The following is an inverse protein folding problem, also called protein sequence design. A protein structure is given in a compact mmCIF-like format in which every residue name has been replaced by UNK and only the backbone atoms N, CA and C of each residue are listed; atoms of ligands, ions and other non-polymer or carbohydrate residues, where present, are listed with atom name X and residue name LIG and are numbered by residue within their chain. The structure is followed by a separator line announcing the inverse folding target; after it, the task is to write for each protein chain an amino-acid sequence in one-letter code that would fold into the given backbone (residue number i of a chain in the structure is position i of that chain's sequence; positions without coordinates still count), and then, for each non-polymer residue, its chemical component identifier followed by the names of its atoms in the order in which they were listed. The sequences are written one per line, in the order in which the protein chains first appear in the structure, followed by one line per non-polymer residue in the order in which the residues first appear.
data_IF_250030731574
#
_entry.id   IF_250030731574
#
_cell.length_a   1.000
_cell.length_b   1.000
_cell.length_c   1.000
_cell.angle_alpha   90.00
_cell.angle_beta   90.00
_cell.angle_gamma   90.00
#
_symmetry.space_group_name_H-M   'P 1'
#
loop_
_entity.id
_entity.type
_entity.pdbx_description
1 polymer ?
#
# COMPACT_ATOMS: atom_id res chain seq x y z
N UNK A 1 26.10 -64.99 14.50
CA UNK A 1 25.62 -63.99 14.98
C UNK A 1 25.49 -62.89 14.39
N UNK A 2 23.91 -62.28 14.19
CA UNK A 2 23.51 -61.23 13.38
C UNK A 2 22.88 -60.55 14.31
N UNK A 3 23.03 -59.36 13.71
CA UNK A 3 22.03 -57.32 14.36
C UNK A 3 22.98 -56.33 14.69
N UNK A 4 22.96 -54.86 14.26
CA UNK A 4 21.86 -54.90 13.66
C UNK A 4 21.95 -53.02 12.84
N UNK A 5 21.12 -52.68 12.15
CA UNK A 5 20.63 -51.92 11.67
C UNK A 5 20.71 -50.25 12.39
N UNK A 6 21.19 -49.55 11.32
CA UNK A 6 20.56 -48.03 11.20
C UNK A 6 20.72 -48.26 9.59
N UNK A 7 19.72 -47.78 8.86
CA UNK A 7 18.45 -46.56 8.97
C UNK A 7 19.44 -45.46 8.28
N UNK A 8 19.46 -44.93 6.94
CA UNK A 8 17.42 -44.64 6.09
C UNK A 8 18.09 -44.23 4.50
N UNK A 9 17.96 -44.57 3.83
CA UNK A 9 17.71 -43.72 2.47
C UNK A 9 16.12 -42.49 2.21
N UNK A 10 17.18 -41.20 2.38
CA UNK A 10 16.14 -40.49 2.03
C UNK A 10 17.11 -39.15 1.20
N UNK A 11 16.69 -39.30 -0.07
CA UNK A 11 16.06 -37.96 -0.64
C UNK A 11 16.35 -36.89 -0.45
N UNK A 12 16.97 -36.05 -1.43
CA UNK A 12 17.27 -34.46 -1.08
C UNK A 12 15.61 -33.87 -1.04
N UNK A 13 15.69 -33.24 0.03
CA UNK A 13 14.92 -32.05 0.46
C UNK A 13 14.13 -31.65 -0.97
N UNK A 14 13.13 -31.73 -1.68
CA UNK A 14 12.13 -31.69 -2.75
C UNK A 14 10.86 -31.09 -1.68
N UNK A 15 10.57 -30.07 -0.71
CA UNK A 15 9.16 -29.13 -0.68
C UNK A 15 9.82 -27.86 -0.60
N UNK A 16 9.51 -27.04 -1.82
CA UNK A 16 8.58 -26.68 -2.02
C UNK A 16 7.51 -25.36 -1.36
N UNK A 17 6.96 -24.46 -1.98
CA UNK A 17 6.62 -22.64 -1.32
C UNK A 17 7.99 -22.10 -1.30
N UNK A 18 7.61 -20.59 -1.74
CA UNK A 18 6.44 -19.82 -2.47
C UNK A 18 6.96 -19.48 -3.69
N UNK A 19 6.21 -19.87 -4.63
CA UNK A 19 5.84 -18.91 -5.86
C UNK A 19 5.12 -17.88 -5.01
N UNK A 20 5.64 -16.97 -5.70
CA UNK A 20 4.96 -15.09 -5.84
C UNK A 20 4.91 -14.51 -4.19
N UNK A 21 5.76 -13.49 -3.90
CA UNK A 21 5.23 -12.17 -4.17
C UNK A 21 5.85 -11.58 -5.21
N UNK A 22 6.03 -11.44 -6.34
CA UNK A 22 6.78 -10.06 -7.93
C UNK A 22 5.11 -9.41 -7.52
N UNK A 23 4.15 -9.65 -6.28
CA UNK A 23 3.45 -8.16 -6.28
C UNK A 23 3.97 -7.39 -5.76
N UNK A 24 3.32 -5.99 -6.23
CA UNK A 24 3.95 -4.45 -5.75
C UNK A 24 4.01 -5.34 -4.13
N UNK A 25 5.55 -4.69 -3.92
CA UNK A 25 5.85 -5.12 -2.28
C UNK A 25 5.27 -3.98 -1.34
N UNK A 26 4.55 -4.88 -0.20
CA UNK A 26 3.61 -4.45 0.42
C UNK A 26 3.65 -3.30 1.05
N UNK A 27 2.81 -2.42 0.57
CA UNK A 27 3.22 -0.29 0.97
C UNK A 27 3.62 -0.56 2.58
N UNK A 28 4.63 0.14 2.76
CA UNK A 28 5.59 0.32 4.00
C UNK A 28 4.26 0.58 5.12
N UNK A 29 4.13 0.48 6.06
CA UNK A 29 2.87 0.30 7.18
C UNK A 29 2.77 2.07 7.13
N UNK A 30 3.87 2.78 7.91
CA UNK A 30 3.99 4.27 7.72
C UNK A 30 3.13 5.45 6.40
N UNK A 31 3.31 4.98 5.26
CA UNK A 31 3.09 5.10 4.04
C UNK A 31 1.19 4.59 4.35
N UNK A 32 1.20 3.40 4.14
CA UNK A 32 -0.42 3.15 4.47
C UNK A 32 -1.28 3.61 5.47
N UNK A 33 -0.95 4.07 6.77
CA UNK A 33 -1.50 4.88 7.67
C UNK A 33 -1.19 6.30 7.33
N UNK A 34 -0.64 7.02 6.49
CA UNK A 34 -0.78 8.49 5.68
C UNK A 34 -1.55 8.22 4.77
N UNK A 35 -1.76 7.34 3.73
CA UNK A 35 -2.78 7.08 2.97
C UNK A 35 -4.43 7.21 3.69
N UNK A 36 -4.33 6.51 4.34
CA UNK A 36 -5.78 6.45 5.19
C UNK A 36 -6.03 7.94 5.98
N UNK A 37 -4.82 8.15 6.68
CA UNK A 37 -5.22 9.99 7.21
C UNK A 37 -5.64 11.07 6.35
N UNK A 38 -5.04 10.83 5.22
CA UNK A 38 -5.13 12.11 3.97
C UNK A 38 -6.18 11.65 3.07
N UNK A 39 -6.91 10.31 3.13
CA UNK A 39 -8.19 10.23 2.24
C UNK A 39 -9.10 10.35 3.24
N UNK A 40 -9.14 10.50 4.66
CA UNK A 40 -10.42 10.76 5.72
C UNK A 40 -10.13 12.06 5.74
N UNK A 41 -9.23 12.93 5.85
CA UNK A 41 -9.17 14.27 5.29
C UNK A 41 -9.91 14.65 4.77
N UNK A 42 -9.90 14.71 3.16
CA UNK A 42 -10.51 14.74 1.72
C UNK A 42 -11.99 14.09 1.63
N UNK A 43 -12.39 13.22 2.72
CA UNK A 43 -13.67 13.21 2.56
C UNK A 43 -14.45 13.77 3.94
N UNK A 44 -13.55 14.89 4.91
CA UNK A 44 -14.14 15.63 5.81
C UNK A 44 -13.94 17.05 5.89
N UNK A 45 -13.05 17.62 4.96
CA UNK A 45 -12.53 18.84 4.97
C UNK A 45 -13.75 19.40 4.14
N UNK A 46 -13.75 19.28 2.79
CA UNK A 46 -14.65 19.70 1.45
C UNK A 46 -14.72 18.18 0.61
N UNK A 47 -15.69 17.39 0.61
CA UNK A 47 -16.36 16.23 0.11
C UNK A 47 -16.56 16.86 -1.38
N UNK A 48 -17.59 17.16 -1.80
CA UNK A 48 -18.30 18.14 -2.63
C UNK A 48 -17.04 18.79 -3.27
N UNK A 49 -15.56 19.53 -3.05
CA UNK A 49 -14.99 20.25 -3.82
C UNK A 49 -14.11 19.57 -5.05
N UNK A 50 -14.02 20.06 -6.06
CA UNK A 50 -13.68 19.23 -7.15
C UNK A 50 -11.88 18.74 -6.64
N UNK A 51 -11.96 17.45 -7.20
CA UNK A 51 -10.35 16.80 -7.25
C UNK A 51 -9.51 17.48 -8.40
N UNK A 52 -8.27 17.36 -7.96
CA UNK A 52 -7.26 17.29 -9.44
C UNK A 52 -6.20 16.85 -8.82
N UNK A 53 -5.54 16.28 -9.75
CA UNK A 53 -3.80 15.63 -9.12
C UNK A 53 -2.67 16.56 -8.87
N UNK A 54 -3.13 18.50 -9.21
CA UNK A 54 -2.45 19.36 -8.95
C UNK A 54 -2.84 19.74 -7.23
N UNK A 55 -4.22 19.82 -7.08
CA UNK A 55 -4.48 19.78 -5.68
C UNK A 55 -4.48 18.62 -4.90
N UNK A 56 -4.15 17.36 -5.05
CA UNK A 56 -3.89 16.23 -4.04
C UNK A 56 -2.46 15.98 -4.07
N UNK A 57 -1.50 16.34 -4.83
CA UNK A 57 -0.13 16.52 -4.90
C UNK A 57 0.37 17.59 -3.93
N UNK A 58 -0.37 18.83 -4.03
CA UNK A 58 0.12 19.91 -3.15
C UNK A 58 -0.95 19.82 -2.01
N UNK A 59 -1.66 18.76 -1.56
CA UNK A 59 -2.42 18.57 -0.12
C UNK A 59 -1.39 17.56 0.26
N UNK A 60 -1.05 16.67 -0.38
CA UNK A 60 -0.04 14.98 0.16
C UNK A 60 1.25 16.35 0.65
N UNK A 61 1.46 17.07 -0.30
CA UNK A 61 2.72 17.82 0.03
C UNK A 61 2.53 18.64 1.65
N UNK A 62 1.92 19.14 2.03
CA UNK A 62 1.66 19.77 2.99
C UNK A 62 1.73 18.51 4.09
N UNK A 63 0.67 17.47 3.42
CA UNK A 63 0.29 16.57 4.98
C UNK A 63 1.86 15.69 5.10
N UNK A 64 2.80 15.69 4.46
CA UNK A 64 4.23 14.70 4.48
C UNK A 64 5.33 16.26 4.43
N UNK A 65 4.78 17.16 5.03
CA UNK A 65 6.06 18.45 5.14
C UNK A 65 7.01 18.17 6.70
N UNK A 66 8.35 17.40 6.45
CA UNK A 66 9.08 17.60 7.28
C UNK A 66 9.23 15.70 7.43
N UNK A 67 8.80 15.21 6.64
CA UNK A 67 9.02 13.88 6.69
C UNK A 67 9.79 13.12 5.61
N UNK A 68 10.53 13.95 4.44
CA UNK A 68 11.47 14.19 3.92
C UNK A 68 10.19 13.43 2.35
N UNK A 69 11.16 14.08 1.53
CA UNK A 69 11.38 13.45 -0.03
C UNK A 69 11.02 12.35 -0.28
N UNK A 70 11.55 11.25 -0.36
CA UNK A 70 11.09 10.06 -0.36
C UNK A 70 9.87 9.12 -0.07
N UNK A 71 9.56 9.87 1.48
CA UNK A 71 8.24 9.26 1.90
C UNK A 71 6.78 10.45 1.51
N UNK A 72 7.25 11.44 0.55
CA UNK A 72 6.12 12.48 -0.36
C UNK A 72 5.75 11.63 -1.20
N UNK A 73 7.25 11.06 -2.44
CA UNK A 73 7.18 10.18 -3.12
C UNK A 73 6.53 8.79 -3.15
N UNK A 74 6.70 7.80 -2.12
CA UNK A 74 6.27 6.71 -1.71
C UNK A 74 4.42 7.00 -1.32
N UNK A 75 4.49 8.19 -0.51
CA UNK A 75 2.56 8.18 -0.65
C UNK A 75 1.89 8.72 -1.91
N UNK A 76 2.77 9.03 -2.35
CA UNK A 76 1.96 9.93 -4.19
C UNK A 76 2.25 8.76 -4.83
N UNK A 77 2.68 8.04 -4.92
CA UNK A 77 2.88 6.77 -5.72
C UNK A 77 1.88 5.51 -5.38
N UNK A 78 1.38 5.81 -4.05
CA UNK A 78 0.35 4.94 -3.91
C UNK A 78 -1.38 5.03 -3.55
N UNK A 79 -0.89 6.45 -3.96
CA UNK A 79 -2.40 6.88 -4.54
C UNK A 79 -3.01 6.55 -5.52
N UNK A 80 -3.84 6.22 -5.93
CA UNK A 80 -4.76 5.83 -7.45
C UNK A 80 -4.90 7.33 -8.00
N UNK A 81 -4.40 7.10 -9.39
CA UNK A 81 -5.16 8.48 -10.68
C UNK A 81 -6.71 8.75 -10.33
N UNK A 82 -6.73 10.16 -10.50
CA UNK A 82 -7.77 10.79 -9.65
C UNK A 82 -8.06 11.08 -11.13
N UNK A 83 -9.75 10.78 -11.07
CA UNK A 83 -10.59 10.43 -12.30
C UNK A 83 -10.53 11.68 -12.85
N UNK A 84 -11.12 12.17 -14.22
CA UNK A 84 -11.82 13.48 -14.27
C UNK A 84 -13.15 14.03 -13.51
N UNK A 85 -13.33 15.10 -12.95
CA UNK A 85 -14.69 14.86 -12.65
C UNK A 85 -15.44 14.62 -10.84
N UNK A 86 -13.76 14.37 -10.28
CA UNK A 86 -14.19 13.38 -9.19
C UNK A 86 -13.79 14.37 -8.38
N UNK A 87 -14.66 14.25 -7.21
CA UNK A 87 -14.64 15.54 -6.47
C UNK A 87 -13.63 14.94 -4.58
N UNK A 88 -13.31 15.18 -4.22
CA UNK A 88 -12.49 14.99 -2.40
C UNK A 88 -13.07 13.84 -1.92
N UNK A 89 -14.07 13.64 -1.92
CA UNK A 89 -14.89 12.89 -0.88
C UNK A 89 -14.95 11.30 -1.56
N UNK A 90 -15.57 11.75 -2.94
CA UNK A 90 -15.50 10.55 -3.46
C UNK A 90 -13.90 9.40 -3.60
N UNK A 91 -13.31 10.12 -3.83
CA UNK A 91 -11.74 9.83 -3.94
C UNK A 91 -11.32 9.38 -2.49
N UNK A 92 -11.21 10.15 -1.73
CA UNK A 92 -11.19 9.62 -0.18
C UNK A 92 -11.62 8.29 0.42
N UNK A 93 -13.49 7.89 -0.13
CA UNK A 93 -14.13 6.85 -0.21
C UNK A 93 -13.63 5.85 -1.07
N UNK A 94 -12.68 5.85 -2.13
CA UNK A 94 -12.13 4.95 -3.04
C UNK A 94 -11.27 4.94 -2.46
N UNK A 95 -10.00 5.32 -1.94
CA UNK A 95 -8.92 5.02 -1.57
C UNK A 95 -8.93 4.29 0.21
N UNK A 96 -10.06 4.56 0.79
CA UNK A 96 -10.25 4.21 2.21
C UNK A 96 -10.51 2.68 1.86
N UNK A 97 -11.86 2.50 0.70
CA UNK A 97 -11.59 1.29 0.41
C UNK A 97 -10.66 -0.09 -0.34
N UNK A 98 -9.42 0.77 -0.91
CA UNK A 98 -8.79 0.34 -1.54
C UNK A 98 -7.22 -0.47 -0.32
N UNK A 99 -7.29 0.40 0.57
CA UNK A 99 -6.22 0.18 1.44
C UNK A 99 -7.46 -0.90 2.78
N UNK A 100 -8.89 -0.85 3.04
CA UNK A 100 -8.96 -1.85 3.62
C UNK A 100 -9.15 -3.41 3.33
N UNK A 101 -8.70 -3.38 2.09
CA UNK A 101 -8.28 -4.47 1.25
C UNK A 101 -6.80 -5.55 1.70
#
# INVERSE_FOLDING_TARGET
MPQGTNARPGHPPDVADEQSSNGPEPLAEPVRNKLIEIADLLRQEAPDAPLSERVLSSFIAVQTKGAGVEFYRAVLAAFPDVEPGETEGAYGDRVLRAVRR
#
